data_IF_179727301720
#
_entry.id   IF_179727301720
#
_cell.length_a   1.000
_cell.length_b   1.000
_cell.length_c   1.000
_cell.angle_alpha   90.00
_cell.angle_beta   90.00
_cell.angle_gamma   90.00
#
_symmetry.space_group_name_H-M   'P 1'
#
loop_
_entity.id
_entity.type
_entity.pdbx_description
1 polymer ?
#
# COMPACT_ATOMS: atom_id res chain seq x y z
N UNK A 1 -21.95 98.50 -2.99
CA UNK A 1 -21.75 97.79 -4.56
C UNK A 1 -22.49 96.00 -4.72
N UNK A 2 -23.62 96.08 -5.14
CA UNK A 2 -23.87 94.42 -5.85
C UNK A 2 -23.83 93.48 -4.83
N UNK A 3 -24.50 92.51 -4.96
CA UNK A 3 -26.08 91.86 -4.85
C UNK A 3 -26.19 90.86 -4.40
N UNK A 4 -27.52 91.19 -3.67
CA UNK A 4 -28.73 90.01 -3.65
C UNK A 4 -28.22 88.43 -3.68
N UNK A 5 -28.96 87.61 -2.83
CA UNK A 5 -29.52 86.44 -2.79
C UNK A 5 -29.55 85.46 -3.82
N UNK A 6 -29.55 84.38 -3.26
CA UNK A 6 -30.96 83.29 -3.36
C UNK A 6 -30.76 82.06 -2.42
N UNK A 7 -31.41 81.79 -1.96
CA UNK A 7 -31.55 80.68 -0.94
C UNK A 7 -31.63 79.04 -1.76
N UNK A 8 -31.40 78.06 -0.78
CA UNK A 8 -31.94 76.59 -0.85
C UNK A 8 -31.21 75.53 -0.60
N UNK A 9 -30.83 75.35 1.04
CA UNK A 9 -32.30 74.08 1.69
C UNK A 9 -31.97 72.90 0.89
N UNK A 10 -31.35 71.95 1.55
CA UNK A 10 -31.88 70.51 2.36
C UNK A 10 -31.42 69.24 1.92
N UNK A 11 -30.76 68.71 2.36
CA UNK A 11 -29.93 67.47 1.97
C UNK A 11 -31.61 66.06 1.26
N UNK A 12 -31.19 65.33 0.36
CA UNK A 12 -31.92 64.29 0.69
C UNK A 12 -30.81 62.95 -0.42
N UNK A 13 -30.51 62.24 0.60
CA UNK A 13 -29.65 61.19 0.24
C UNK A 13 -30.60 59.92 -0.63
N UNK A 14 -29.80 59.84 -2.43
CA UNK A 14 -30.47 59.05 -3.13
C UNK A 14 -29.40 58.13 -3.56
N UNK A 15 -30.10 56.79 -2.71
CA UNK A 15 -29.59 55.33 -2.90
C UNK A 15 -29.09 55.14 -4.27
N UNK A 16 -27.92 54.79 -3.92
CA UNK A 16 -27.14 53.77 -5.00
C UNK A 16 -27.06 52.73 -4.92
N UNK A 17 -27.75 51.86 -5.51
CA UNK A 17 -27.88 50.33 -5.19
C UNK A 17 -26.71 49.82 -5.89
N UNK A 18 -25.53 49.32 -4.47
CA UNK A 18 -24.42 48.61 -5.21
C UNK A 18 -24.67 47.22 -5.46
N UNK A 19 -25.25 46.58 -6.34
CA UNK A 19 -24.86 45.16 -7.00
C UNK A 19 -24.12 44.62 -5.90
N UNK A 20 -24.12 43.78 -5.17
CA UNK A 20 -23.47 43.23 -4.68
C UNK A 20 -23.25 42.09 -5.86
N UNK A 21 -22.66 41.84 -6.79
CA UNK A 21 -21.92 40.67 -7.44
C UNK A 21 -20.94 40.39 -6.78
N UNK A 22 -21.90 38.72 -6.61
CA UNK A 22 -21.42 37.49 -5.91
C UNK A 22 -19.79 37.35 -7.48
N UNK A 23 -18.71 37.68 -7.11
CA UNK A 23 -17.86 37.69 -8.26
C UNK A 23 -17.25 36.13 -7.61
N UNK A 24 -18.09 34.97 -7.92
CA UNK A 24 -17.14 33.96 -8.08
C UNK A 24 -16.04 33.91 -8.28
N UNK A 25 -15.23 33.53 -7.37
CA UNK A 25 -13.65 33.12 -7.24
C UNK A 25 -13.10 32.00 -8.55
N UNK A 26 -13.28 32.48 -9.77
CA UNK A 26 -13.25 32.36 -10.80
C UNK A 26 -11.56 32.14 -10.31
N UNK A 27 -10.95 30.98 -9.85
CA UNK A 27 -9.33 30.73 -9.69
C UNK A 27 -8.58 30.76 -11.02
N UNK A 28 -7.83 31.91 -11.68
CA UNK A 28 -7.41 32.52 -12.36
C UNK A 28 -6.35 31.58 -13.13
N UNK A 29 -6.81 30.53 -14.26
CA UNK A 29 -5.58 29.53 -14.43
C UNK A 29 -4.51 30.02 -15.35
N UNK A 30 -2.87 29.57 -14.86
CA UNK A 30 -2.40 30.20 -15.60
C UNK A 30 -2.10 30.25 -17.10
N UNK A 31 -1.46 31.34 -17.55
CA UNK A 31 -0.94 31.17 -18.85
C UNK A 31 0.15 29.83 -19.33
N UNK A 32 0.05 30.06 -20.64
CA UNK A 32 1.02 28.85 -21.03
C UNK A 32 2.62 28.93 -20.93
N UNK A 33 3.04 30.96 -21.22
CA UNK A 33 3.61 31.39 -20.88
C UNK A 33 4.41 31.28 -19.03
N UNK A 34 3.26 31.63 -18.37
CA UNK A 34 3.74 31.22 -16.95
C UNK A 34 4.08 29.72 -16.56
N UNK A 35 3.09 28.67 -16.92
CA UNK A 35 3.67 27.30 -17.28
C UNK A 35 4.75 26.53 -16.96
N UNK A 36 5.23 27.79 -18.37
CA UNK A 36 6.68 27.30 -19.17
C UNK A 36 7.78 27.83 -18.31
N UNK A 37 7.42 29.14 -18.12
CA UNK A 37 8.52 29.64 -17.36
C UNK A 37 8.45 28.69 -15.56
N UNK A 38 7.31 28.31 -14.74
CA UNK A 38 7.49 27.72 -13.63
C UNK A 38 8.30 26.26 -13.61
N UNK A 39 7.58 25.39 -14.92
CA UNK A 39 8.63 24.38 -15.15
C UNK A 39 10.19 24.38 -15.21
N UNK A 40 10.51 25.26 -16.16
CA UNK A 40 12.01 25.86 -16.05
C UNK A 40 12.62 26.28 -14.33
N UNK A 41 11.51 27.01 -13.90
CA UNK A 41 12.51 27.12 -12.20
C UNK A 41 12.12 26.10 -11.45
N UNK A 42 11.51 25.10 -11.50
CA UNK A 42 10.68 23.84 -10.79
C UNK A 42 12.09 22.96 -10.89
N UNK A 43 12.55 22.56 -12.78
CA UNK A 43 13.96 22.04 -13.21
C UNK A 43 14.87 22.35 -12.51
N UNK A 44 15.03 23.90 -12.25
CA UNK A 44 16.38 24.28 -11.64
C UNK A 44 16.77 24.14 -10.11
N UNK A 45 15.68 24.24 -9.87
CA UNK A 45 15.15 23.89 -8.12
C UNK A 45 15.96 22.30 -7.51
N UNK A 46 15.16 21.47 -8.72
CA UNK A 46 15.23 19.91 -8.55
C UNK A 46 16.66 19.40 -9.09
N UNK A 47 17.09 20.50 -10.00
CA UNK A 47 18.59 20.11 -9.87
C UNK A 47 19.79 20.68 -8.92
N UNK A 48 19.60 21.47 -8.35
CA UNK A 48 19.88 22.35 -7.26
C UNK A 48 19.94 21.52 -5.92
N UNK A 49 18.73 20.68 -6.05
CA UNK A 49 18.12 20.29 -4.39
C UNK A 49 17.86 18.79 -4.95
N UNK A 50 18.58 18.01 -5.34
CA UNK A 50 18.24 16.47 -5.32
C UNK A 50 17.78 16.04 -4.41
N UNK A 51 17.77 16.30 -2.68
CA UNK A 51 17.78 15.69 -1.75
C UNK A 51 16.42 16.39 -1.56
N UNK A 52 15.09 16.93 -1.78
CA UNK A 52 13.58 16.91 -1.88
C UNK A 52 12.91 15.91 -2.70
N UNK A 53 14.14 15.16 -3.67
CA UNK A 53 13.39 14.49 -4.60
C UNK A 53 13.38 13.25 -3.19
N UNK A 54 14.57 12.60 -2.69
CA UNK A 54 14.70 11.80 -2.01
C UNK A 54 13.74 11.75 -0.58
N UNK A 55 13.90 13.30 -0.21
CA UNK A 55 12.46 12.83 0.89
C UNK A 55 11.32 13.06 0.45
N UNK A 56 10.79 13.55 -0.37
CA UNK A 56 9.65 13.53 -0.94
C UNK A 56 8.80 11.65 -1.56
N UNK A 57 10.27 11.17 -1.73
CA UNK A 57 10.21 9.85 -2.09
C UNK A 57 10.16 9.05 -0.67
N UNK A 58 11.08 9.15 0.89
CA UNK A 58 10.98 8.36 1.83
C UNK A 58 9.83 8.52 2.63
N UNK A 59 9.19 9.94 2.46
CA UNK A 59 7.99 10.27 3.12
C UNK A 59 6.66 9.80 2.50
N UNK A 60 6.70 9.73 1.26
CA UNK A 60 5.56 9.40 0.65
C UNK A 60 5.59 7.56 0.68
N UNK A 61 6.82 6.56 0.65
CA UNK A 61 6.93 5.40 1.01
C UNK A 61 6.64 5.31 2.82
N UNK A 62 7.30 5.73 3.73
CA UNK A 62 6.51 5.85 5.01
C UNK A 62 5.16 6.10 5.13
N UNK A 63 4.46 7.16 4.41
CA UNK A 63 3.05 7.00 4.26
C UNK A 63 2.26 5.87 3.93
N UNK A 64 2.43 5.18 2.73
CA UNK A 64 2.67 4.25 2.57
C UNK A 64 2.23 3.27 2.94
N UNK A 65 3.51 2.90 3.29
CA UNK A 65 3.81 1.27 4.15
C UNK A 65 2.89 1.49 5.73
N UNK A 66 2.62 2.93 6.55
CA UNK A 66 1.65 3.15 7.35
C UNK A 66 0.47 2.76 7.30
N UNK A 67 -0.30 3.55 6.36
CA UNK A 67 -1.46 2.47 5.26
C UNK A 67 -1.47 1.43 4.71
N UNK A 68 -0.56 0.45 4.52
CA UNK A 68 -0.37 -0.63 4.10
C UNK A 68 -0.41 -1.67 5.26
N UNK A 69 0.00 -1.27 6.65
CA UNK A 69 -0.01 -2.27 7.57
C UNK A 69 -1.39 -2.17 8.28
N UNK A 70 -1.69 -0.92 8.59
CA UNK A 70 -3.54 -0.74 9.03
C UNK A 70 -4.29 -1.35 7.86
N UNK A 71 -3.72 -1.39 6.22
CA UNK A 71 -4.96 -2.21 5.37
C UNK A 71 -4.54 -3.82 5.70
N UNK A 72 -3.39 -4.25 6.11
CA UNK A 72 -3.17 -5.59 6.35
C UNK A 72 -3.77 -6.16 7.76
N UNK A 73 -3.85 -5.81 8.95
CA UNK A 73 -4.62 -5.36 10.15
C UNK A 73 -6.24 -6.00 9.85
N UNK A 74 -6.70 -5.26 8.85
CA UNK A 74 -8.14 -5.54 8.53
C UNK A 74 -7.94 -6.48 7.64
N UNK A 75 -7.71 -6.69 6.92
CA UNK A 75 -7.33 -7.73 5.66
C UNK A 75 -7.30 -9.04 6.42
N UNK A 76 -6.05 -9.14 8.14
CA UNK A 76 -6.05 -10.61 8.69
C UNK A 76 -7.42 -10.61 8.97
N UNK A 77 -8.14 -9.87 9.67
CA UNK A 77 -8.75 -10.14 10.53
C UNK A 77 -10.69 -10.65 9.24
N UNK A 78 -10.28 -9.89 8.85
CA UNK A 78 -11.51 -10.28 7.53
C UNK A 78 -11.02 -11.38 6.89
N UNK A 79 -9.56 -11.97 6.72
CA UNK A 79 -9.28 -13.36 5.85
C UNK A 79 -9.01 -14.65 7.30
N UNK A 80 -8.89 -13.96 8.51
CA UNK A 80 -8.70 -15.00 9.21
C UNK A 80 -9.04 -16.80 9.48
N UNK A 81 -9.90 -16.96 9.15
CA UNK A 81 -11.29 -17.78 9.40
C UNK A 81 -10.79 -18.95 8.15
N UNK A 82 -10.09 -18.38 6.64
CA UNK A 82 -10.04 -18.94 5.48
C UNK A 82 -8.95 -19.25 5.84
N UNK A 83 -7.36 -18.28 6.39
CA UNK A 83 -6.40 -18.82 6.16
C UNK A 83 -6.07 -19.89 7.30
N UNK A 84 -6.95 -20.25 8.01
CA UNK A 84 -6.86 -21.34 9.16
C UNK A 84 -7.28 -22.20 9.19
N UNK A 85 -8.34 -22.36 8.40
CA UNK A 85 -9.32 -23.19 8.21
C UNK A 85 -8.46 -24.57 7.82
N UNK A 86 -9.52 -25.96 8.27
CA UNK A 86 -8.79 -27.17 8.89
C UNK A 86 -8.14 -27.76 7.27
N UNK A 87 -8.53 -27.62 6.58
CA UNK A 87 -8.22 -28.26 5.40
C UNK A 87 -7.18 -27.94 4.23
N UNK A 88 -6.38 -26.62 5.12
CA UNK A 88 -5.37 -26.06 4.42
C UNK A 88 -4.64 -26.72 4.79
N UNK A 89 -3.31 -27.04 3.98
CA UNK A 89 -1.80 -27.30 4.43
C UNK A 89 -1.58 -27.19 5.87
N UNK A 90 -1.18 -27.52 6.57
CA UNK A 90 -0.28 -27.47 7.96
C UNK A 90 0.26 -29.11 8.07
N UNK A 91 0.70 -28.37 9.06
CA UNK A 91 1.87 -29.37 9.97
C UNK A 91 1.75 -28.93 11.56
N UNK A 92 2.16 -29.62 12.54
CA UNK A 92 2.35 -29.40 14.11
C UNK A 92 0.47 -29.51 14.67
N UNK A 93 0.61 -28.91 15.74
CA UNK A 93 -1.04 -29.10 16.47
C UNK A 93 -1.74 -28.58 15.85
N UNK A 94 -2.72 -29.58 15.18
CA UNK A 94 -4.36 -28.88 15.19
C UNK A 94 -4.82 -27.87 16.33
N UNK A 95 -4.88 -28.01 17.48
CA UNK A 95 -5.49 -27.46 18.60
C UNK A 95 -4.19 -26.48 19.07
N UNK A 96 -3.00 -26.02 18.54
CA UNK A 96 -2.07 -24.99 19.23
C UNK A 96 -2.90 -23.99 19.17
N UNK A 97 -2.15 -23.19 20.14
CA UNK A 97 -2.38 -21.67 20.64
C UNK A 97 -1.22 -20.68 19.99
N UNK A 98 -0.70 -21.34 19.32
CA UNK A 98 0.04 -20.17 18.11
C UNK A 98 -0.47 -20.71 16.94
N UNK A 99 -0.73 -20.34 15.62
CA UNK A 99 -0.76 -20.17 14.61
C UNK A 99 0.17 -19.47 13.84
N UNK A 100 1.38 -20.08 13.10
CA UNK A 100 2.07 -18.92 11.88
C UNK A 100 1.51 -19.49 10.81
N UNK A 101 0.97 -18.55 10.02
CA UNK A 101 0.81 -18.45 8.79
C UNK A 101 1.85 -18.13 7.76
N UNK A 102 2.50 -19.19 6.91
CA UNK A 102 3.73 -18.82 5.76
C UNK A 102 3.36 -18.47 4.64
N UNK A 103 3.38 -17.55 3.76
CA UNK A 103 3.31 -17.41 2.54
C UNK A 103 4.71 -17.65 1.88
N UNK A 104 4.40 -18.14 1.05
CA UNK A 104 6.11 -18.79 0.26
C UNK A 104 5.93 -19.10 -1.41
N UNK A 105 7.33 -19.31 -1.78
CA UNK A 105 7.07 -20.04 -3.05
C UNK A 105 8.25 -20.53 -3.86
N UNK A 106 7.81 -21.42 -4.34
CA UNK A 106 8.87 -23.06 -4.19
C UNK A 106 10.12 -22.30 -5.19
N UNK A 107 10.22 -21.16 -5.67
CA UNK A 107 11.52 -20.44 -6.66
C UNK A 107 12.05 -19.69 -5.46
N UNK A 108 11.65 -18.77 -4.41
CA UNK A 108 11.85 -18.12 -3.81
C UNK A 108 13.19 -18.93 -2.85
N UNK A 109 14.12 -18.03 -3.22
CA UNK A 109 15.41 -18.30 -2.43
C UNK A 109 15.90 -18.06 -0.68
N UNK A 110 15.12 -16.81 -0.52
CA UNK A 110 15.16 -16.74 1.08
C UNK A 110 14.02 -17.59 1.64
N UNK A 111 12.37 -17.78 0.87
CA UNK A 111 11.60 -18.99 1.51
C UNK A 111 12.46 -20.30 1.82
N UNK A 112 13.37 -20.85 0.74
CA UNK A 112 14.17 -22.35 0.91
C UNK A 112 15.26 -22.07 1.98
N UNK A 113 15.92 -20.98 1.88
CA UNK A 113 16.56 -20.48 3.64
C UNK A 113 15.81 -20.04 4.85
N UNK A 114 14.16 -20.38 5.09
CA UNK A 114 13.73 -20.05 6.17
C UNK A 114 13.17 -21.48 6.47
N UNK A 115 13.25 -22.61 5.62
CA UNK A 115 12.72 -24.23 5.63
C UNK A 115 13.26 -24.20 6.88
N UNK A 116 14.87 -24.65 7.38
CA UNK A 116 15.70 -24.77 8.66
C UNK A 116 14.71 -24.50 9.74
N UNK A 117 14.66 -22.85 9.91
CA UNK A 117 13.71 -21.93 11.21
C UNK A 117 12.62 -22.91 10.99
N UNK A 118 11.94 -22.95 10.40
CA UNK A 118 10.43 -23.36 10.34
C UNK A 118 10.42 -24.93 10.62
N UNK A 119 10.96 -25.61 10.39
CA UNK A 119 11.41 -26.73 10.92
C UNK A 119 12.20 -27.03 12.26
N UNK A 120 13.03 -25.74 12.57
CA UNK A 120 13.40 -25.91 14.27
C UNK A 120 11.86 -25.59 15.17
N UNK A 121 11.30 -24.39 14.49
CA UNK A 121 10.25 -24.20 15.71
C UNK A 121 9.48 -24.88 15.68
N UNK A 122 8.61 -25.80 14.45
CA UNK A 122 7.71 -26.59 15.01
C UNK A 122 8.34 -28.12 16.20
N UNK A 123 9.80 -28.36 15.73
CA UNK A 123 10.54 -29.38 16.76
C UNK A 123 10.21 -28.77 18.09
N UNK A 124 11.02 -27.42 18.02
CA UNK A 124 10.79 -26.84 19.78
C UNK A 124 9.61 -26.38 20.37
N UNK A 125 8.78 -25.89 19.67
CA UNK A 125 7.25 -26.10 19.99
C UNK A 125 6.52 -27.09 20.12
N UNK A 126 6.11 -27.86 20.97
CA UNK A 126 5.21 -29.20 20.40
C UNK A 126 3.59 -28.67 20.30
N UNK A 127 3.72 -27.23 21.10
CA UNK A 127 2.11 -26.57 20.78
C UNK A 127 1.89 -25.36 19.47
N UNK A 128 2.65 -26.06 18.76
CA UNK A 128 2.53 -24.78 17.51
C UNK A 128 2.13 -25.66 16.43
N UNK A 129 1.41 -24.65 15.85
CA UNK A 129 0.35 -25.21 14.17
C UNK A 129 1.29 -23.89 12.95
N UNK A 130 1.70 -24.52 12.07
CA UNK A 130 2.05 -23.66 10.74
C UNK A 130 1.16 -24.31 9.71
N UNK A 131 0.89 -23.06 9.07
CA UNK A 131 -0.32 -23.05 8.16
C UNK A 131 0.60 -22.59 6.87
N UNK A 132 0.83 -23.84 5.53
CA UNK A 132 1.19 -23.27 4.69
C UNK A 132 -0.13 -22.38 3.23
N UNK A 133 1.08 -21.28 3.29
CA UNK A 133 -0.05 -20.56 1.36
C UNK A 133 1.26 -20.29 0.26
N UNK A 134 0.66 -21.48 -0.79
CA UNK A 134 1.17 -21.18 -1.75
C UNK A 134 0.91 -20.29 -2.41
N UNK A 135 2.28 -19.56 -2.27
CA UNK A 135 2.15 -17.58 -3.23
C UNK A 135 2.62 -17.85 -4.66
N UNK A 136 2.39 -18.50 -5.34
CA UNK A 136 3.03 -18.79 -6.91
C UNK A 136 3.50 -16.89 -7.39
N UNK A 137 4.46 -16.43 -7.20
CA UNK A 137 4.38 -14.79 -7.89
C UNK A 137 5.49 -14.98 -8.74
N UNK A 138 6.93 -16.20 -9.05
CA UNK A 138 7.99 -15.51 -9.35
C UNK A 138 8.02 -16.32 -10.99
N UNK A 139 6.81 -17.30 -11.18
CA UNK A 139 6.98 -17.52 -12.42
C UNK A 139 6.12 -18.63 -13.03
N UNK A 140 5.85 -18.86 -14.04
CA UNK A 140 5.17 -20.36 -14.41
C UNK A 140 5.34 -21.33 -13.53
N UNK A 141 6.77 -21.68 -13.31
CA UNK A 141 7.07 -22.92 -12.80
C UNK A 141 6.89 -23.25 -10.96
N UNK A 142 6.68 -22.16 -10.95
CA UNK A 142 6.00 -21.52 -9.15
C UNK A 142 4.65 -22.10 -9.58
N UNK A 143 3.96 -21.94 -10.01
CA UNK A 143 2.57 -21.94 -10.14
C UNK A 143 2.41 -23.51 -10.53
N UNK A 144 3.57 -24.43 -11.47
CA UNK A 144 3.35 -25.86 -11.18
C UNK A 144 3.41 -26.23 -9.98
N UNK A 145 4.67 -25.88 -9.28
CA UNK A 145 5.02 -26.38 -7.86
C UNK A 145 4.05 -26.54 -7.03
N UNK A 146 3.29 -25.34 -7.13
CA UNK A 146 2.33 -24.92 -5.91
C UNK A 146 0.87 -25.91 -6.33
N UNK A 147 0.46 -26.19 -7.64
CA UNK A 147 -0.77 -27.19 -8.22
C UNK A 147 0.06 -28.55 -7.65
N UNK A 148 1.44 -29.01 -7.91
CA UNK A 148 1.55 -29.96 -7.45
C UNK A 148 1.93 -30.33 -5.80
N UNK A 149 2.10 -29.21 -5.41
CA UNK A 149 1.81 -29.60 -3.61
C UNK A 149 0.51 -29.58 -3.33
N UNK A 150 -0.51 -29.08 -3.85
CA UNK A 150 -2.00 -29.13 -3.47
C UNK A 150 -2.20 -30.48 -4.02
N UNK A 151 -1.94 -30.97 -4.92
CA UNK A 151 -2.41 -32.77 -5.37
C UNK A 151 -1.21 -33.34 -4.30
N UNK A 152 -0.57 -33.20 -4.21
CA UNK A 152 0.03 -34.01 -2.91
C UNK A 152 -0.29 -34.00 -1.43
N UNK A 153 -1.22 -32.82 -0.77
CA UNK A 153 -2.04 -32.31 -0.20
C UNK A 153 -3.13 -33.60 0.18
N UNK A 154 -3.98 -33.86 -1.22
CA UNK A 154 -4.83 -34.70 -1.13
C UNK A 154 -4.09 -36.25 -1.09
N UNK A 155 -3.30 -36.41 -1.10
CA UNK A 155 -2.64 -37.85 -0.83
C UNK A 155 -1.83 -37.43 0.56
N UNK A 156 -1.94 -36.64 1.38
CA UNK A 156 -1.46 -36.51 2.63
C UNK A 156 -0.11 -36.25 3.05
N UNK A 157 0.63 -36.04 1.59
CA UNK A 157 1.95 -35.59 1.54
C UNK A 157 2.38 -34.40 1.00
N UNK A 158 1.77 -33.61 1.72
CA UNK A 158 2.04 -31.82 1.56
C UNK A 158 3.69 -31.68 1.85
N UNK A 159 4.07 -32.18 3.42
CA UNK A 159 5.14 -31.72 4.10
C UNK A 159 6.23 -32.39 3.35
N UNK A 160 6.00 -33.47 3.31
CA UNK A 160 7.11 -34.24 2.13
C UNK A 160 7.26 -33.70 0.74
N UNK A 161 6.59 -33.25 0.48
CA UNK A 161 6.53 -32.77 -1.52
C UNK A 161 7.45 -31.01 -0.63
N UNK A 162 6.58 -30.36 0.24
CA UNK A 162 7.42 -29.43 0.29
C UNK A 162 8.73 -28.95 0.70
N UNK A 163 9.24 -29.99 1.45
CA UNK A 163 10.72 -30.07 1.99
C UNK A 163 11.24 -30.34 0.78
N UNK A 164 11.10 -31.46 -0.07
CA UNK A 164 11.90 -31.46 -1.06
C UNK A 164 12.28 -30.60 -2.29
N UNK A 165 10.81 -30.06 -2.15
CA UNK A 165 11.24 -28.73 -3.39
C UNK A 165 11.82 -28.05 -2.66
N UNK A 166 11.34 -27.38 -1.65
CA UNK A 166 12.16 -26.02 -0.88
C UNK A 166 13.65 -26.65 -0.79
N UNK A 167 14.53 -27.73 -0.46
CA UNK A 167 15.90 -28.29 -0.21
C UNK A 167 15.92 -28.31 -1.97
N UNK A 168 15.23 -28.63 -2.96
CA UNK A 168 16.22 -28.82 -4.52
C UNK A 168 16.77 -27.54 -4.75
N UNK A 169 17.89 -27.88 -5.10
CA UNK A 169 18.86 -26.68 -5.53
C UNK A 169 19.14 -26.44 -7.27
N UNK A 170 18.37 -27.47 -8.44
CA UNK A 170 18.01 -27.58 -9.48
C UNK A 170 17.62 -26.09 -10.27
N UNK A 171 17.56 -26.05 -11.60
CA UNK A 171 17.13 -25.01 -12.25
C UNK A 171 15.71 -24.62 -12.16
N UNK A 172 15.46 -23.05 -12.03
CA UNK A 172 13.89 -22.99 -11.59
C UNK A 172 13.22 -23.20 -12.63
#
# INVERSE_FOLDING_TARGET
>A
MRFTFHKTALAFSALTILASGAAGAEEAAFSDAQKDAMGAIIKDYLMENPNVIFEAIEAGRAKQEEEAQKNAEVKIEENIAYLTRAEAPSIGNPDADVTVIEFFDYNCGYCKRALPDIQAAIKDDANLRVVFKDMPILGPTSKTAALWALAAHKQGKYFDYHVALMEHKGPK
#
